data_IF_528884778663
#
_entry.id   IF_528884778663
#
_cell.length_a   1.000
_cell.length_b   1.000
_cell.length_c   1.000
_cell.angle_alpha   90.00
_cell.angle_beta   90.00
_cell.angle_gamma   90.00
#
_symmetry.space_group_name_H-M   'P 1'
#
loop_
_entity.id
_entity.type
_entity.pdbx_description
1 polymer ?
#
# COMPACT_ATOMS: atom_id res chain seq x y z
N UNK A 1 3.10 3.17 8.07
CA UNK A 1 2.37 2.02 8.73
C UNK A 1 0.59 2.81 8.82
N UNK A 2 -0.15 1.56 8.39
CA UNK A 2 -1.27 2.14 8.29
C UNK A 2 -2.49 0.93 9.38
N UNK A 3 -2.87 1.97 10.50
CA UNK A 3 -4.41 1.36 11.15
C UNK A 3 -5.58 0.83 10.11
N UNK A 4 -6.13 -0.36 10.07
CA UNK A 4 -6.84 0.06 9.36
C UNK A 4 -8.59 -0.72 10.24
N UNK A 5 -9.63 0.66 10.32
CA UNK A 5 -10.94 -0.29 10.89
C UNK A 5 -11.32 -0.46 9.94
N UNK A 6 -12.18 -1.65 9.54
CA UNK A 6 -13.47 -2.19 8.41
C UNK A 6 -14.80 -1.95 9.17
N UNK A 7 -15.22 -0.98 8.39
CA UNK A 7 -16.96 -1.48 9.35
C UNK A 7 -17.61 -1.79 7.83
N UNK A 8 -18.33 -2.96 8.06
CA UNK A 8 -18.82 -4.20 7.13
C UNK A 8 -20.63 -3.93 7.25
N UNK A 9 -21.02 -2.58 6.93
CA UNK A 9 -22.84 -2.54 6.88
C UNK A 9 -23.19 -2.42 5.54
N UNK A 10 -22.82 -2.70 5.04
CA UNK A 10 -23.11 -3.07 3.67
C UNK A 10 -22.51 -3.68 2.45
N UNK A 11 -23.35 -5.12 1.46
CA UNK A 11 -22.27 -5.45 0.76
C UNK A 11 -21.42 -5.19 -0.91
N UNK A 12 -21.15 -3.81 -1.08
CA UNK A 12 -21.00 -2.58 -1.53
C UNK A 12 -19.94 -1.71 -1.68
N UNK A 13 -19.99 -1.44 -0.14
CA UNK A 13 -18.57 -0.39 0.01
C UNK A 13 -17.62 -0.87 1.03
N UNK A 14 -16.50 -0.38 1.74
CA UNK A 14 -16.25 -0.83 3.16
C UNK A 14 -15.40 1.04 3.28
N UNK A 15 -15.79 0.74 4.13
CA UNK A 15 -15.09 2.57 4.77
C UNK A 15 -14.45 1.51 6.06
N UNK A 16 -13.22 2.43 5.26
CA UNK A 16 -11.85 2.54 6.60
C UNK A 16 -11.37 3.88 7.31
N UNK A 17 -11.20 3.20 8.27
CA UNK A 17 -10.22 4.94 8.68
C UNK A 17 -8.60 3.59 8.97
N UNK A 18 -8.21 5.11 8.41
CA UNK A 18 -6.95 4.87 8.47
C UNK A 18 -5.83 6.04 8.55
N UNK A 19 -4.87 5.31 9.66
CA UNK A 19 -3.71 6.22 10.40
C UNK A 19 -2.54 6.27 9.92
N UNK A 20 -2.32 7.02 9.75
CA UNK A 20 -0.54 6.93 8.42
C UNK A 20 -0.12 8.23 9.41
N UNK A 21 1.39 7.73 9.74
CA UNK A 21 2.61 8.69 9.99
C UNK A 21 3.71 9.03 8.97
N UNK A 22 4.47 9.60 8.86
CA UNK A 22 5.46 10.07 7.94
C UNK A 22 6.89 9.16 8.87
N UNK A 23 7.64 8.38 8.09
CA UNK A 23 8.97 7.63 8.81
C UNK A 23 10.04 8.90 8.05
N UNK A 24 11.16 9.23 8.71
CA UNK A 24 11.97 9.97 7.80
C UNK A 24 13.06 8.86 7.30
N UNK A 25 13.75 8.81 6.32
CA UNK A 25 14.60 7.86 5.43
C UNK A 25 15.15 7.02 6.47
N UNK A 26 15.92 7.57 7.42
CA UNK A 26 17.28 6.81 8.48
C UNK A 26 16.18 5.91 9.15
N UNK A 27 14.67 6.16 9.85
CA UNK A 27 14.14 5.23 10.42
C UNK A 27 13.37 4.38 9.49
N UNK A 28 13.08 4.61 8.75
CA UNK A 28 12.78 3.72 7.10
C UNK A 28 14.04 2.56 6.88
N UNK A 29 15.02 3.02 6.97
CA UNK A 29 16.33 2.11 6.69
C UNK A 29 16.76 1.18 8.12
N UNK A 30 16.93 2.02 9.02
CA UNK A 30 16.76 1.57 10.54
C UNK A 30 15.81 0.07 10.41
N UNK A 31 14.64 0.21 10.36
CA UNK A 31 13.45 -0.74 10.09
C UNK A 31 13.62 -1.63 9.29
N UNK A 32 14.45 -1.43 8.30
CA UNK A 32 14.26 -2.63 7.26
C UNK A 32 15.75 -3.45 7.35
N UNK A 33 16.78 -2.76 7.96
CA UNK A 33 17.73 -3.78 8.33
C UNK A 33 17.85 -5.19 8.78
N UNK A 34 18.55 -6.29 8.57
CA UNK A 34 18.20 -7.52 8.67
C UNK A 34 18.54 -7.81 10.28
N UNK A 35 19.34 -6.67 10.99
CA UNK A 35 19.97 -6.67 12.12
C UNK A 35 18.95 -6.20 13.13
N UNK A 36 17.81 -5.68 12.73
CA UNK A 36 16.67 -5.15 13.55
C UNK A 36 16.23 -6.56 14.70
N UNK A 37 17.24 -7.36 15.15
CA UNK A 37 16.58 -8.43 16.46
C UNK A 37 16.54 -7.70 17.52
N UNK A 38 15.80 -7.20 18.17
CA UNK A 38 15.07 -6.74 19.32
C UNK A 38 15.44 -5.39 20.21
N UNK A 39 15.40 -3.99 19.40
CA UNK A 39 15.29 -2.59 19.43
C UNK A 39 13.73 -2.29 18.78
N UNK A 40 13.11 -1.72 20.01
CA UNK A 40 11.88 -1.61 19.79
C UNK A 40 11.95 -0.46 19.22
N UNK A 41 10.80 -0.12 18.09
CA UNK A 41 10.40 0.61 17.56
C UNK A 41 9.68 1.74 18.02
N UNK A 42 9.88 2.87 18.48
CA UNK A 42 9.30 4.26 19.06
C UNK A 42 8.60 4.66 17.50
N UNK A 43 6.58 3.68 18.00
CA UNK A 43 5.90 4.35 16.81
C UNK A 43 5.96 6.01 17.51
N UNK A 44 5.88 7.28 16.95
CA UNK A 44 5.20 8.84 17.83
C UNK A 44 4.01 8.99 16.43
N UNK A 45 4.02 9.87 16.59
CA UNK A 45 2.94 10.65 15.69
C UNK A 45 1.22 10.12 16.18
N UNK A 46 0.38 10.62 14.94
CA UNK A 46 -0.93 9.59 15.42
C UNK A 46 -0.69 8.00 15.47
N UNK A 47 -0.24 7.11 14.75
CA UNK A 47 -0.02 5.62 14.90
C UNK A 47 0.21 5.61 16.55
N UNK A 48 1.14 6.11 16.92
CA UNK A 48 1.97 6.29 18.38
C UNK A 48 0.65 6.13 19.48
N UNK A 49 0.22 7.04 19.01
CA UNK A 49 -1.12 7.73 20.52
C UNK A 49 -2.11 6.90 20.30
N UNK A 50 -2.32 6.11 18.59
CA UNK A 50 -3.20 5.03 19.01
C UNK A 50 -3.14 3.83 19.11
N UNK A 51 -1.78 3.62 19.23
CA UNK A 51 -1.08 2.23 19.95
C UNK A 51 -1.13 2.12 21.43
N UNK A 52 -0.85 3.14 21.64
CA UNK A 52 -0.73 3.88 23.32
C UNK A 52 -2.31 4.04 23.84
N UNK A 53 -2.92 4.21 23.06
CA UNK A 53 -4.70 4.42 23.92
C UNK A 53 -4.98 2.63 23.67
N UNK A 54 -4.76 2.02 22.80
CA UNK A 54 -5.48 0.41 22.82
C UNK A 54 -4.87 -0.82 22.93
N UNK A 55 -3.39 -0.26 23.07
CA UNK A 55 -2.70 -1.82 23.78
C UNK A 55 -1.17 -1.19 24.51
N UNK A 56 -1.61 -2.26 25.38
CA UNK A 56 -0.21 -2.60 26.88
C UNK A 56 1.03 -1.78 26.18
N UNK A 57 1.87 -1.64 26.64
CA UNK A 57 3.18 -1.10 26.47
C UNK A 57 3.62 -2.17 26.10
N UNK A 58 3.58 -3.43 26.20
CA UNK A 58 4.32 -4.58 26.60
C UNK A 58 3.99 -5.27 25.04
N UNK A 59 2.41 -5.33 24.89
CA UNK A 59 2.06 -5.26 23.48
C UNK A 59 2.66 -4.69 22.39
N UNK A 60 2.94 -3.00 22.88
CA UNK A 60 3.71 -2.78 21.57
C UNK A 60 5.17 -2.90 21.15
N UNK A 61 6.04 -3.44 22.37
CA UNK A 61 7.03 -3.77 22.44
C UNK A 61 7.57 -4.90 21.85
N UNK A 62 6.31 -5.94 21.42
CA UNK A 62 6.36 -7.28 21.44
C UNK A 62 5.90 -7.24 19.80
N UNK A 63 6.00 -5.86 19.26
CA UNK A 63 5.86 -5.88 17.62
C UNK A 63 7.15 -5.76 17.02
N UNK A 64 6.88 -6.93 15.58
CA UNK A 64 7.96 -7.29 14.86
C UNK A 64 7.60 -6.90 13.48
N UNK A 65 8.58 -6.68 13.05
CA UNK A 65 8.90 -6.01 11.23
C UNK A 65 8.41 -7.88 11.26
N UNK A 66 7.67 -7.54 9.94
CA UNK A 66 6.75 -8.96 9.36
C UNK A 66 7.53 -9.06 8.00
N UNK A 67 7.10 -7.87 7.37
CA UNK A 67 7.60 -7.67 5.61
C UNK A 67 7.90 -6.19 5.37
N UNK A 68 8.68 -5.72 4.59
CA UNK A 68 8.57 -4.76 3.93
C UNK A 68 8.17 -4.68 2.46
N UNK A 69 7.90 -2.92 2.08
CA UNK A 69 7.98 -3.24 0.49
C UNK A 69 8.49 -1.55 0.20
N UNK A 70 9.32 -1.69 -0.89
CA UNK A 70 9.00 0.09 -1.44
C UNK A 70 8.63 0.34 -2.65
N UNK A 71 7.97 1.00 -2.16
CA UNK A 71 6.91 1.85 -3.96
C UNK A 71 7.25 3.26 -4.31
N UNK A 72 7.68 3.10 -6.16
CA UNK A 72 8.20 4.41 -6.30
C UNK A 72 6.55 4.86 -7.50
N UNK A 73 6.26 6.11 -7.12
CA UNK A 73 4.99 6.05 -7.33
C UNK A 73 4.79 7.36 -8.54
N UNK A 74 4.44 7.34 -9.67
CA UNK A 74 3.88 8.33 -10.81
C UNK A 74 3.04 8.81 -11.24
N UNK A 75 2.33 9.71 -10.43
CA UNK A 75 1.36 10.66 -10.61
C UNK A 75 1.26 11.48 -11.91
N UNK A 76 -0.10 10.74 -12.98
CA UNK A 76 0.07 11.92 -14.17
C UNK A 76 -1.50 11.98 -14.29
N UNK A 77 -1.70 13.50 -15.37
CA UNK A 77 -2.99 13.49 -16.01
C UNK A 77 -3.20 12.93 -17.03
N UNK A 78 -4.15 11.69 -17.43
CA UNK A 78 -4.13 11.32 -18.11
C UNK A 78 -5.62 11.15 -19.14
N UNK A 79 -5.69 10.84 -20.36
CA UNK A 79 -7.11 11.42 -20.57
C UNK A 79 -8.37 11.07 -20.09
N UNK A 80 -9.02 12.14 -20.68
CA UNK A 80 -10.80 12.49 -20.11
C UNK A 80 -10.40 13.13 -18.73
N UNK A 81 -9.47 13.65 -18.32
CA UNK A 81 -9.04 14.11 -16.83
C UNK A 81 -9.30 13.03 -16.07
N UNK A 82 -9.03 12.12 -16.08
CA UNK A 82 -8.52 10.73 -15.09
C UNK A 82 -7.10 10.81 -14.51
N UNK A 83 -6.61 11.03 -13.46
CA UNK A 83 -5.49 10.53 -12.67
C UNK A 83 -5.55 9.30 -12.82
N UNK A 84 -3.99 9.49 -13.35
CA UNK A 84 -3.00 7.74 -13.38
C UNK A 84 -1.98 7.88 -12.50
N UNK A 85 -1.88 6.80 -12.05
CA UNK A 85 -1.16 6.08 -10.96
C UNK A 85 -0.08 5.03 -11.36
N UNK A 86 1.01 4.99 -11.59
CA UNK A 86 2.04 3.60 -11.53
C UNK A 86 2.61 3.55 -10.36
N UNK A 87 2.52 2.33 -10.46
CA UNK A 87 3.07 2.27 -8.93
C UNK A 87 4.55 1.04 -9.46
N UNK A 88 5.28 1.46 -9.24
CA UNK A 88 6.99 0.17 -9.27
C UNK A 88 6.79 -0.35 -7.70
N UNK A 89 7.08 -1.48 -7.16
CA UNK A 89 6.78 -2.22 -5.95
C UNK A 89 7.86 -2.91 -5.97
N UNK A 90 9.04 -2.86 -5.22
CA UNK A 90 10.10 -4.15 -4.94
C UNK A 90 9.98 -4.43 -3.91
N UNK A 91 10.10 -5.81 -3.14
CA UNK A 91 9.71 -6.68 -2.41
C UNK A 91 11.21 -7.21 -1.44
N UNK A 92 11.50 -7.36 -0.58
CA UNK A 92 12.49 -7.70 0.31
C UNK A 92 13.22 -9.55 -0.17
N UNK A 93 12.79 -9.64 -1.33
CA UNK A 93 13.21 -10.79 -2.01
C UNK A 93 13.63 -11.13 -3.16
N UNK A 94 13.62 -9.76 -3.93
CA UNK A 94 13.56 -8.91 -5.03
C UNK A 94 13.12 -8.66 -6.31
N UNK A 95 11.96 -9.37 -5.74
CA UNK A 95 10.47 -9.66 -6.54
C UNK A 95 9.88 -7.78 -7.29
N UNK A 96 9.61 -7.60 -8.40
CA UNK A 96 9.02 -6.26 -8.86
C UNK A 96 7.48 -6.86 -8.91
N UNK A 97 6.88 -5.82 -8.85
CA UNK A 97 5.36 -5.41 -9.25
C UNK A 97 4.76 -4.02 -9.94
N UNK A 98 4.14 -4.06 -11.18
CA UNK A 98 3.89 -2.77 -11.37
C UNK A 98 2.17 -2.84 -11.39
N UNK A 99 1.84 -1.74 -10.72
CA UNK A 99 0.36 -1.15 -10.94
C UNK A 99 0.01 -0.10 -11.69
N UNK A 100 -0.88 0.11 -12.60
CA UNK A 100 -1.42 1.36 -13.06
C UNK A 100 -2.90 1.44 -12.73
N UNK A 101 -3.13 2.28 -11.79
CA UNK A 101 -4.45 2.68 -11.09
C UNK A 101 -4.91 3.94 -12.14
N UNK A 102 -6.50 3.73 -12.43
CA UNK A 102 -7.00 5.04 -13.32
C UNK A 102 -8.10 5.41 -12.76
N UNK A 103 -8.30 6.88 -12.08
CA UNK A 103 -9.08 7.35 -11.68
C UNK A 103 -10.06 8.28 -11.70
N UNK A 104 -11.33 7.99 -11.97
CA UNK A 104 -12.15 9.27 -12.22
C UNK A 104 -13.82 8.94 -11.76
N UNK A 105 -14.52 9.89 -11.78
CA UNK A 105 -15.74 9.97 -11.33
C UNK A 105 -17.01 9.27 -11.77
N UNK A 106 -16.31 8.76 -13.30
CA UNK A 106 -17.23 8.24 -13.86
C UNK A 106 -16.58 6.42 -14.30
N UNK A 107 -17.68 5.59 -14.25
CA UNK A 107 -17.33 4.43 -14.48
C UNK A 107 -16.71 4.22 -15.86
N UNK A 108 -17.68 4.72 -16.66
CA UNK A 108 -17.88 4.55 -18.47
C UNK A 108 -16.39 5.50 -19.25
N UNK A 109 -16.03 6.39 -18.34
CA UNK A 109 -14.76 7.13 -18.90
C UNK A 109 -13.74 6.47 -18.48
N UNK A 110 -13.44 5.78 -17.33
CA UNK A 110 -12.50 4.59 -17.01
C UNK A 110 -12.44 3.51 -17.91
N UNK A 111 -13.11 3.00 -18.30
CA UNK A 111 -13.07 2.14 -19.12
C UNK A 111 -12.77 1.74 -20.72
N UNK A 112 -13.37 3.49 -20.86
CA UNK A 112 -12.64 4.29 -22.42
C UNK A 112 -11.08 4.06 -22.43
N UNK A 113 -10.64 4.96 -21.70
CA UNK A 113 -9.18 5.41 -20.87
C UNK A 113 -8.55 4.20 -21.14
N UNK A 114 -8.76 2.98 -20.00
CA UNK A 114 -8.25 1.47 -20.16
C UNK A 114 -8.05 1.17 -21.82
N UNK A 115 -9.35 1.00 -22.72
CA UNK A 115 -9.33 0.46 -23.64
C UNK A 115 -8.03 1.23 -24.91
N UNK A 116 -8.29 2.45 -24.13
CA UNK A 116 -7.25 3.03 -25.47
C UNK A 116 -5.94 3.51 -24.69
N UNK A 117 -5.57 2.79 -23.31
CA UNK A 117 -4.19 2.90 -22.98
C UNK A 117 -3.65 1.20 -23.73
N UNK A 118 -4.45 0.55 -23.30
CA UNK A 118 -4.26 -1.40 -23.52
C UNK A 118 -4.07 -1.50 -25.25
N UNK A 119 -4.79 -0.65 -26.08
CA UNK A 119 -4.44 -0.60 -27.84
C UNK A 119 -3.17 0.41 -27.97
N UNK A 120 -2.83 0.98 -27.14
CA UNK A 120 -1.66 2.21 -27.15
C UNK A 120 -0.04 1.23 -26.85
N UNK A 121 -0.78 1.07 -25.55
CA UNK A 121 1.08 -0.04 -25.16
C UNK A 121 1.08 -1.18 -25.27
N UNK A 122 -0.02 -1.95 -26.04
CA UNK A 122 -0.35 -3.76 -26.20
C UNK A 122 0.27 -4.28 -25.04
N UNK A 123 -1.00 -4.10 -23.68
CA UNK A 123 -1.04 -4.24 -22.61
C UNK A 123 -3.03 -5.32 -22.55
N UNK A 124 -3.02 -6.07 -21.96
CA UNK A 124 -4.74 -6.41 -21.63
C UNK A 124 -4.35 -6.38 -19.82
N UNK A 125 -5.21 -5.87 -19.65
CA UNK A 125 -5.98 -5.55 -18.24
C UNK A 125 -6.62 -7.10 -18.04
N UNK A 126 -6.31 -7.88 -17.39
CA UNK A 126 -6.69 -9.15 -16.75
C UNK A 126 -7.28 -9.17 -15.28
N UNK A 127 -8.45 -9.83 -15.03
CA UNK A 127 -9.18 -10.09 -13.75
C UNK A 127 -8.28 -10.94 -12.94
N UNK A 128 -7.26 -11.51 -12.96
CA UNK A 128 -6.30 -12.49 -12.49
C UNK A 128 -5.34 -11.54 -11.42
N UNK A 129 -5.08 -10.17 -11.79
CA UNK A 129 -4.04 -9.28 -11.41
C UNK A 129 -4.06 -8.28 -11.01
N UNK A 130 -5.54 -7.73 -10.31
CA UNK A 130 -6.26 -6.93 -10.19
C UNK A 130 -6.87 -6.77 -8.79
N UNK A 131 -7.07 -8.42 -8.32
CA UNK A 131 -7.63 -8.39 -7.30
C UNK A 131 -6.57 -8.85 -5.89
N UNK A 132 -5.51 -8.99 -6.37
CA UNK A 132 -4.70 -9.52 -4.93
C UNK A 132 -3.93 -8.31 -4.51
N UNK A 133 -4.12 -7.56 -3.09
CA UNK A 133 -3.55 -6.40 -2.23
C UNK A 133 -2.25 -6.38 -2.28
N UNK A 134 -1.64 -5.15 -2.28
CA UNK A 134 -0.20 -4.87 -1.71
C UNK A 134 0.38 -5.69 -0.65
N UNK A 135 -0.59 -5.82 0.21
CA UNK A 135 -0.03 -6.44 1.65
C UNK A 135 -0.38 -8.19 1.29
N UNK A 136 -1.06 -8.79 0.84
CA UNK A 136 -0.81 -10.17 0.53
C UNK A 136 0.11 -10.34 -0.32
N UNK A 137 0.46 -9.94 -1.45
CA UNK A 137 1.42 -9.20 -2.21
C UNK A 137 2.82 -9.63 -1.56
N UNK A 138 3.24 -8.78 -0.34
CA UNK A 138 4.17 -8.72 0.62
C UNK A 138 4.32 -9.85 1.70
N UNK A 139 2.72 -9.80 1.59
CA UNK A 139 3.13 -11.18 3.01
C UNK A 139 3.80 -12.70 2.00
N UNK A 140 3.18 -12.75 0.50
CA UNK A 140 4.02 -13.98 0.14
C UNK A 140 5.29 -13.63 -0.40
N UNK A 141 6.15 -12.42 -0.53
CA UNK A 141 7.23 -11.91 -0.88
C UNK A 141 8.50 -11.61 0.14
N UNK A 142 8.02 -11.81 1.53
CA UNK A 142 8.39 -11.92 2.81
C UNK A 142 9.73 -12.49 2.50
N UNK A 143 11.26 -12.28 3.13
CA UNK A 143 12.30 -13.18 3.30
C UNK A 143 11.77 -13.83 4.82
#
# INVERSE_FOLDING_TARGET
>A
IKVKETNLKEKKYSERVEINDLLSVAQAEQMTQSSYEGDFFLFGGDVGNYLQKHYSNEAIRSLKLIYWRQTRRILANGPENCELTLDLTEFPDGYYDFELEIENDDPDTIKKVLSELEKQFNFTANKENTNQSKVQRAWEHKK
#
